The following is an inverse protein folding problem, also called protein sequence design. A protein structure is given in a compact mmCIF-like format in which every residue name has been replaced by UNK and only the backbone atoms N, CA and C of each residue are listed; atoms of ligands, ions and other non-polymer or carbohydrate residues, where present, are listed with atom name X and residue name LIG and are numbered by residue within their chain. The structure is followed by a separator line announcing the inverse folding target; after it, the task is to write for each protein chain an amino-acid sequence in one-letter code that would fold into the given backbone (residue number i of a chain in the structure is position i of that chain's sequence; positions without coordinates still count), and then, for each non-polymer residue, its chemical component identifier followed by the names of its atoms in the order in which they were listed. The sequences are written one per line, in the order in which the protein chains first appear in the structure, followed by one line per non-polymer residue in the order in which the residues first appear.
data_IF_795397108664
#
_entry.id   IF_795397108664
#
_cell.length_a   1.000
_cell.length_b   1.000
_cell.length_c   1.000
_cell.angle_alpha   90.00
_cell.angle_beta   90.00
_cell.angle_gamma   90.00
#
_symmetry.space_group_name_H-M   'P 1'
#
loop_
_entity.id
_entity.type
_entity.pdbx_description
1 polymer ?
#
# COMPACT_ATOMS: atom_id res chain seq x y z
N UNK A 1 10.51 1.73 6.87
CA UNK A 1 9.35 2.22 6.69
C UNK A 1 8.77 1.43 5.90
N UNK A 2 8.99 0.81 4.72
CA UNK A 2 7.68 -0.34 3.93
C UNK A 2 7.30 -1.17 4.68
N UNK A 3 8.03 -1.91 5.46
CA UNK A 3 7.86 -2.94 7.14
C UNK A 3 7.10 -2.50 8.17
N UNK A 4 7.39 -0.78 8.38
CA UNK A 4 6.71 -0.29 9.68
C UNK A 4 5.33 0.02 9.53
N UNK A 5 5.09 -0.17 7.99
CA UNK A 5 3.86 0.58 7.61
C UNK A 5 2.81 -0.72 7.01
N UNK A 6 3.58 -1.80 6.84
CA UNK A 6 2.67 -3.06 6.53
C UNK A 6 2.50 -3.56 8.02
N UNK A 7 3.14 -3.46 9.20
CA UNK A 7 2.90 -3.67 10.10
C UNK A 7 1.67 -3.16 10.88
N UNK A 8 1.22 -1.30 10.75
CA UNK A 8 0.61 -0.92 11.16
C UNK A 8 -1.19 -1.39 10.59
N UNK A 9 -0.95 -1.64 9.59
CA UNK A 9 -2.08 -2.36 8.47
C UNK A 9 -2.43 -3.43 9.53
N UNK A 10 -1.35 -4.33 9.17
CA UNK A 10 -1.94 -6.08 9.84
C UNK A 10 -2.25 -5.42 11.57
N UNK A 11 -1.66 -5.10 12.50
CA UNK A 11 -2.35 -4.63 13.53
C UNK A 11 -3.22 -3.58 13.82
N UNK A 12 -3.40 -3.08 13.08
CA UNK A 12 -5.04 -2.55 12.57
C UNK A 12 -6.35 -3.61 12.55
N UNK A 13 -5.84 -4.53 11.19
CA UNK A 13 -6.77 -5.13 11.32
C UNK A 13 -6.73 -6.20 12.25
N UNK A 14 -5.61 -7.27 13.11
CA UNK A 14 -5.62 -7.90 14.05
C UNK A 14 -6.75 -7.38 15.09
N UNK A 15 -6.42 -6.21 15.24
CA UNK A 15 -7.22 -5.78 16.55
C UNK A 15 -9.05 -5.69 16.24
N UNK A 16 -9.24 -4.99 14.91
CA UNK A 16 -10.68 -4.99 14.74
C UNK A 16 -11.08 -6.22 14.32
N UNK A 17 -10.42 -7.18 14.10
CA UNK A 17 -10.98 -8.54 14.06
C UNK A 17 -11.00 -9.36 15.61
N UNK A 18 -10.13 -9.03 16.06
CA UNK A 18 -10.49 -9.64 17.45
C UNK A 18 -11.81 -8.82 18.19
N UNK A 19 -11.94 -7.15 17.91
CA UNK A 19 -13.22 -7.04 18.52
C UNK A 19 -14.43 -7.24 18.40
N UNK A 20 -14.28 -8.05 16.68
CA UNK A 20 -15.80 -8.08 15.75
C UNK A 20 -15.97 -9.65 16.84
N UNK A 21 -14.95 -10.40 16.39
CA UNK A 21 -14.78 -12.06 16.83
C UNK A 21 -15.55 -11.99 18.38
N UNK A 22 -14.96 -11.22 19.19
CA UNK A 22 -15.21 -11.45 20.49
C UNK A 22 -16.84 -11.40 20.91
N UNK A 23 -17.23 -10.57 20.12
CA UNK A 23 -18.46 -9.53 20.33
C UNK A 23 -18.39 -8.52 21.10
N UNK A 24 -17.02 -7.99 21.16
CA UNK A 24 -17.10 -6.55 22.39
C UNK A 24 -17.94 -5.38 21.48
N UNK A 25 -17.70 -5.45 20.36
CA UNK A 25 -18.03 -4.57 19.37
C UNK A 25 -19.24 -5.28 18.72
N UNK A 26 -20.57 -5.00 18.55
CA UNK A 26 -21.67 -5.07 17.86
C UNK A 26 -21.51 -4.48 16.40
N UNK A 27 -21.64 -5.05 15.53
CA UNK A 27 -21.36 -4.15 14.17
C UNK A 27 -23.31 -2.91 13.94
N UNK A 28 -22.46 -1.92 13.39
CA UNK A 28 -23.67 -1.26 13.75
C UNK A 28 -24.27 -0.54 12.35
N UNK A 29 -23.65 -1.03 11.37
CA UNK A 29 -23.84 -0.66 10.07
C UNK A 29 -23.78 -1.71 8.77
N UNK A 30 -24.65 -2.93 9.07
CA UNK A 30 -24.52 -4.15 8.49
C UNK A 30 -25.50 -4.01 7.41
N UNK A 31 -26.64 -3.09 7.52
CA UNK A 31 -27.52 -3.39 6.47
C UNK A 31 -26.88 -2.33 4.86
N UNK A 32 -25.57 -1.60 5.65
CA UNK A 32 -24.60 -1.11 4.53
C UNK A 32 -23.67 -1.65 3.72
N UNK A 33 -23.86 -2.98 3.66
CA UNK A 33 -22.29 -3.49 3.41
C UNK A 33 -22.50 -3.83 1.84
N UNK A 34 -22.82 -3.74 1.08
CA UNK A 34 -23.09 -4.28 -0.28
C UNK A 34 -22.84 -2.79 -0.93
N UNK A 35 -23.35 -1.72 -0.77
CA UNK A 35 -22.79 -0.48 -0.56
C UNK A 35 -21.29 -0.46 -0.53
N UNK A 36 -21.06 -0.71 0.57
CA UNK A 36 -19.83 -0.12 1.30
C UNK A 36 -18.83 -1.32 0.32
N UNK A 37 -19.22 -2.62 -0.03
CA UNK A 37 -18.08 -3.14 -0.29
C UNK A 37 -18.23 -2.66 -1.93
N UNK A 38 -19.00 -1.89 -2.58
CA UNK A 38 -19.01 -1.48 -4.08
C UNK A 38 -18.01 -0.61 -3.86
N UNK A 39 -18.36 0.55 -3.17
CA UNK A 39 -17.25 1.74 -2.21
C UNK A 39 -15.60 1.28 -2.59
N UNK A 40 -15.86 0.73 -1.71
CA UNK A 40 -14.45 -0.19 -1.52
C UNK A 40 -14.09 -0.55 -2.43
N UNK A 41 -14.35 -1.52 -3.35
CA UNK A 41 -13.94 -1.80 -4.75
C UNK A 41 -13.15 -1.04 -5.05
N UNK A 42 -14.22 -0.56 -5.83
CA UNK A 42 -13.94 1.06 -6.81
C UNK A 42 -11.87 1.74 -5.98
N UNK A 43 -12.30 2.15 -4.82
CA UNK A 43 -11.36 2.86 -3.82
C UNK A 43 -10.24 1.88 -4.28
N UNK A 44 -9.80 0.67 -3.89
CA UNK A 44 -9.09 -0.16 -3.85
C UNK A 44 -8.61 -0.76 -5.46
N UNK A 45 -8.99 -0.63 -6.38
CA UNK A 45 -8.71 -0.25 -7.88
C UNK A 45 -8.39 0.84 -8.13
N UNK A 46 -8.53 1.70 -7.87
CA UNK A 46 -8.61 2.79 -8.32
C UNK A 46 -7.26 3.78 -7.32
N UNK A 47 -6.95 3.07 -6.38
CA UNK A 47 -5.74 3.74 -5.55
C UNK A 47 -4.49 2.51 -5.75
N UNK A 48 -4.75 1.44 -5.95
CA UNK A 48 -3.61 0.91 -6.69
C UNK A 48 -3.35 1.10 -8.14
N UNK A 49 -4.02 1.38 -8.85
CA UNK A 49 -3.91 2.03 -10.61
C UNK A 49 -3.07 3.52 -10.29
N UNK A 50 -3.64 4.13 -9.43
CA UNK A 50 -2.98 5.35 -9.22
C UNK A 50 -1.22 5.31 -8.73
N UNK A 51 -1.39 4.52 -7.55
CA UNK A 51 0.15 3.92 -6.83
C UNK A 51 0.65 3.86 -7.97
N UNK A 52 0.50 2.90 -9.33
CA UNK A 52 1.44 2.23 -9.88
C UNK A 52 1.44 3.04 -11.09
N UNK A 53 0.73 4.13 -11.55
CA UNK A 53 1.04 4.98 -12.56
C UNK A 53 1.83 6.07 -12.03
N UNK A 54 1.80 6.94 -10.76
CA UNK A 54 2.36 7.96 -9.92
C UNK A 54 3.65 7.51 -9.96
N UNK A 55 3.85 6.17 -9.85
CA UNK A 55 5.32 5.43 -9.09
C UNK A 55 6.05 5.44 -10.41
N UNK A 56 5.37 5.11 -11.47
CA UNK A 56 6.11 4.89 -12.74
C UNK A 56 6.83 6.14 -13.73
N UNK A 57 5.55 7.36 -13.32
CA UNK A 57 6.04 8.47 -13.83
C UNK A 57 6.72 9.00 -13.23
N UNK A 58 7.06 9.24 -12.16
CA UNK A 58 7.93 9.86 -11.32
C UNK A 58 8.92 8.90 -11.35
N UNK A 59 9.44 7.38 -11.75
CA UNK A 59 10.49 6.79 -11.85
C UNK A 59 10.95 7.50 -13.65
N UNK A 60 10.13 7.40 -14.38
CA UNK A 60 10.97 7.71 -15.85
C UNK A 60 11.45 9.25 -15.88
N UNK A 61 10.74 10.41 -15.21
CA UNK A 61 11.46 11.58 -14.17
C UNK A 61 13.21 11.66 -13.63
N UNK A 62 13.17 10.80 -12.77
CA UNK A 62 14.31 10.36 -11.86
C UNK A 62 15.08 10.04 -13.12
N UNK A 63 14.76 8.95 -13.93
CA UNK A 63 16.13 8.39 -14.84
C UNK A 63 16.19 9.39 -15.86
N UNK A 64 15.68 10.48 -16.34
CA UNK A 64 15.86 11.74 -16.83
C UNK A 64 16.81 12.72 -16.12
N UNK A 65 16.89 12.67 -15.16
CA UNK A 65 17.50 13.64 -14.49
C UNK A 65 19.28 13.59 -14.48
N UNK A 66 19.36 14.41 -14.68
CA UNK A 66 21.45 14.32 -14.65
C UNK A 66 21.74 14.59 -12.92
N UNK A 67 21.71 13.55 -12.41
CA UNK A 67 21.70 13.49 -11.05
C UNK A 67 22.80 12.77 -10.38
N UNK A 68 23.60 12.57 -9.39
CA UNK A 68 24.54 11.76 -8.98
C UNK A 68 23.42 10.32 -8.40
N UNK A 69 23.65 9.55 -8.01
CA UNK A 69 23.50 7.93 -8.05
C UNK A 69 22.01 8.12 -6.39
N UNK A 70 22.89 9.33 -5.53
CA UNK A 70 22.53 9.39 -4.28
C UNK A 70 21.50 10.39 -4.32
N UNK A 71 21.22 11.22 -5.03
CA UNK A 71 20.11 12.53 -5.37
C UNK A 71 18.72 11.37 -6.01
N UNK A 72 19.43 10.81 -6.78
CA UNK A 72 18.08 9.86 -7.65
C UNK A 72 17.66 8.83 -6.58
N UNK A 73 18.66 8.00 -5.71
CA UNK A 73 18.19 7.42 -4.77
C UNK A 73 16.88 7.71 -3.72
N UNK A 74 17.07 9.26 -3.47
CA UNK A 74 16.56 10.33 -2.13
C UNK A 74 14.95 10.62 -3.11
N UNK A 75 15.26 10.88 -4.62
CA UNK A 75 14.01 10.86 -4.99
C UNK A 75 13.13 9.67 -4.96
N UNK A 76 13.63 8.30 -5.27
CA UNK A 76 12.81 6.96 -5.85
C UNK A 76 12.35 6.93 -4.22
N UNK A 77 12.95 7.09 -3.02
CA UNK A 77 12.17 6.63 -1.76
C UNK A 77 11.37 7.88 -1.61
N UNK A 78 10.94 8.41 -1.96
CA UNK A 78 9.92 9.70 -1.90
C UNK A 78 9.51 9.34 -2.98
N UNK A 79 8.98 8.66 -3.94
CA UNK A 79 8.34 8.00 -5.26
C UNK A 79 7.41 7.18 -4.23
N UNK A 80 8.28 5.61 -3.95
CA UNK A 80 8.04 4.79 -3.07
C UNK A 80 7.40 4.97 -1.43
N UNK A 81 7.45 6.03 -1.03
CA UNK A 81 6.71 6.06 -0.17
C UNK A 81 5.41 6.87 -0.37
N UNK A 82 4.76 7.85 -1.27
CA UNK A 82 4.17 8.02 -2.30
C UNK A 82 3.03 6.66 -2.75
N UNK A 83 3.68 6.08 -3.66
CA UNK A 83 2.64 4.64 -4.00
C UNK A 83 2.55 3.85 -2.43
N UNK A 84 3.22 3.95 -1.69
CA UNK A 84 2.34 2.90 -0.51
C UNK A 84 1.31 4.00 -0.01
N UNK A 85 1.67 4.89 0.34
CA UNK A 85 0.60 5.86 1.23
C UNK A 85 -0.88 5.82 0.07
N UNK A 86 -0.67 5.70 -0.82
CA UNK A 86 -1.41 5.31 -2.15
C UNK A 86 -2.37 3.79 -1.61
N UNK A 87 -1.57 2.87 -1.47
CA UNK A 87 -1.96 1.76 -1.46
C UNK A 87 -2.33 1.17 0.16
N UNK A 88 -1.88 2.31 0.95
CA UNK A 88 -2.57 1.72 2.87
C UNK A 88 -3.70 2.49 3.06
N UNK A 89 -4.28 3.48 2.23
CA UNK A 89 -5.26 4.08 2.68
C UNK A 89 -6.73 3.28 2.18
N UNK A 90 -6.70 2.22 0.93
CA UNK A 90 -7.80 1.45 0.57
C UNK A 90 -7.72 -0.18 1.96
N UNK A 91 -6.69 0.06 1.77
CA UNK A 91 -6.30 -1.45 3.46
C UNK A 91 -6.93 -0.99 4.81
N UNK A 92 -6.77 0.34 5.01
CA UNK A 92 -7.30 0.86 6.10
C UNK A 92 -8.88 1.39 6.07
N UNK A 93 -9.42 1.32 4.93
CA UNK A 93 -10.77 1.67 4.30
C UNK A 93 -11.36 0.45 5.09
N UNK A 94 -10.93 -0.42 4.19
CA UNK A 94 -11.67 -1.98 4.04
C UNK A 94 -11.61 -2.25 5.81
N UNK A 95 -10.65 -2.09 6.11
CA UNK A 95 -10.39 -2.31 7.60
C UNK A 95 -11.54 -2.02 8.59
N UNK A 96 -11.70 -0.92 8.15
CA UNK A 96 -12.75 0.04 8.83
C UNK A 96 -14.23 -0.60 8.41
N UNK A 97 -14.52 -0.57 7.07
CA UNK A 97 -15.41 -1.13 6.79
C UNK A 97 -16.19 -2.69 7.49
N UNK A 98 -14.68 -3.68 7.20
CA UNK A 98 -15.23 -4.69 8.12
C UNK A 98 -15.82 -4.55 9.68
N UNK A 99 -14.84 -3.54 10.32
CA UNK A 99 -15.20 -3.78 11.79
C UNK A 99 -16.60 -2.98 11.24
N UNK A 100 -17.49 -2.21 10.94
CA UNK A 100 -18.63 -1.78 10.69
C UNK A 100 -19.55 -2.74 10.56
N UNK A 101 -19.07 -3.43 9.64
CA UNK A 101 -20.38 -4.06 9.20
C UNK A 101 -20.24 -5.52 9.17
N UNK A 102 -19.19 -6.41 9.74
CA UNK A 102 -18.89 -7.57 10.35
C UNK A 102 -18.46 -8.26 9.21
N UNK A 103 -18.41 -7.70 7.95
CA UNK A 103 -18.66 -9.08 6.69
C UNK A 103 -17.00 -9.06 6.40
N UNK A 104 -16.95 -10.26 6.14
CA UNK A 104 -15.42 -10.83 5.84
C UNK A 104 -14.93 -10.64 4.44
N UNK A 105 -15.99 -9.71 3.66
CA UNK A 105 -15.68 -9.64 2.37
C UNK A 105 -14.57 -8.83 2.22
N UNK A 106 -14.93 -7.63 2.96
CA UNK A 106 -13.45 -6.32 3.13
C UNK A 106 -12.15 -7.19 3.48
N UNK A 107 -12.27 -8.11 4.37
CA UNK A 107 -10.91 -8.74 4.62
C UNK A 107 -10.13 -9.13 3.37
N UNK A 108 -11.16 -9.79 2.39
CA UNK A 108 -10.41 -10.66 1.34
C UNK A 108 -9.92 -9.82 0.57
N UNK A 109 -10.18 -8.17 0.51
CA UNK A 109 -9.91 -7.08 -0.38
C UNK A 109 -8.52 -6.26 0.67
N UNK A 110 -8.63 -6.79 1.79
CA UNK A 110 -7.33 -5.72 2.25
C UNK A 110 -5.90 -7.03 2.25
N UNK A 111 -6.16 -8.06 2.08
CA UNK A 111 -5.78 -9.40 1.96
C UNK A 111 -4.99 -8.97 0.34
N UNK A 112 -5.30 -8.62 -0.66
CA UNK A 112 -5.59 -8.27 -1.61
C UNK A 112 -4.30 -7.20 -2.04
N UNK A 113 -4.66 -6.27 -1.05
CA UNK A 113 -3.94 -4.99 -0.88
C UNK A 113 -2.88 -5.25 -0.28
N UNK A 114 -2.89 -5.68 0.48
CA UNK A 114 -1.59 -6.08 1.58
C UNK A 114 -0.39 -6.92 0.42
N UNK A 115 -1.03 -7.79 -0.47
CA UNK A 115 -0.39 -8.31 -1.20
C UNK A 115 0.74 -7.46 -1.84
N UNK A 116 -0.46 -6.99 -2.86
CA UNK A 116 0.20 -6.09 -3.88
C UNK A 116 0.86 -4.92 -3.10
N UNK A 117 0.72 -4.57 -1.72
CA UNK A 117 1.97 -3.76 -1.03
C UNK A 117 3.09 -3.91 -0.72
N UNK A 118 3.14 -5.30 -0.32
CA UNK A 118 4.69 -6.07 -0.28
C UNK A 118 5.02 -6.25 -1.73
N UNK A 119 4.71 -6.86 -2.74
CA UNK A 119 5.74 -6.90 -4.06
C UNK A 119 6.15 -5.03 -4.16
N UNK A 120 5.73 -3.89 -3.56
CA UNK A 120 6.13 -3.16 -4.00
C UNK A 120 7.30 -3.01 -3.09
N UNK A 121 7.82 -3.21 -2.07
CA UNK A 121 9.13 -3.70 -1.58
C UNK A 121 10.47 -3.03 -2.03
N UNK A 122 11.00 -2.05 -2.17
CA UNK A 122 12.08 -1.93 -2.73
C UNK A 122 13.77 -3.34 -2.40
N UNK A 123 14.13 -3.71 -3.16
CA UNK A 123 15.07 -4.62 -3.06
C UNK A 123 16.38 -3.98 -3.75
N UNK A 124 17.38 -4.18 -3.07
CA UNK A 124 18.68 -3.82 -3.97
C UNK A 124 18.72 -4.20 -5.43
N UNK A 125 18.66 -5.16 -6.14
CA UNK A 125 18.41 -5.68 -7.51
C UNK A 125 17.18 -4.94 -8.35
N UNK A 126 16.03 -4.72 -7.51
CA UNK A 126 14.90 -3.57 -8.12
C UNK A 126 15.22 -1.95 -7.92
N UNK A 127 15.86 -1.61 -7.18
CA UNK A 127 16.47 -0.80 -7.00
C UNK A 127 17.40 0.05 -8.52
N UNK A 128 18.41 -1.00 -8.36
CA UNK A 128 19.30 -1.47 -9.45
C UNK A 128 18.55 -1.16 -11.11
N UNK A 129 17.77 -2.11 -11.18
CA UNK A 129 16.86 -2.17 -12.35
C UNK A 129 15.85 -1.04 -12.51
N UNK A 130 15.26 -0.46 -11.51
CA UNK A 130 14.43 0.76 -11.60
C UNK A 130 15.18 1.74 -12.17
N UNK A 131 16.42 2.09 -11.10
CA UNK A 131 17.15 3.60 -11.22
C UNK A 131 18.51 2.92 -12.91
N UNK A 132 18.34 1.97 -13.32
CA UNK A 132 19.28 2.12 -14.44
C UNK A 132 20.46 2.19 -14.04
N UNK A 133 20.98 2.48 -12.65
CA UNK A 133 22.32 2.56 -12.17
C UNK A 133 23.25 1.31 -12.01
N UNK A 134 24.69 1.43 -11.86
CA UNK A 134 25.78 0.21 -12.35
C UNK A 134 25.79 -0.02 -10.74
N UNK A 135 26.62 -1.10 -10.48
CA UNK A 135 26.70 -1.91 -9.35
C UNK A 135 27.89 -1.21 -8.51
N UNK A 136 28.50 -0.81 -8.97
CA UNK A 136 29.51 0.69 -7.86
C UNK A 136 28.34 1.41 -7.80
N UNK A 137 27.66 2.30 -8.39
CA UNK A 137 26.93 2.98 -7.54
C UNK A 137 25.89 2.90 -6.48
N UNK A 138 25.68 1.50 -6.85
CA UNK A 138 24.54 0.81 -5.95
C UNK A 138 25.37 0.60 -4.68
N UNK A 139 26.68 0.39 -4.62
CA UNK A 139 27.62 0.30 -3.25
C UNK A 139 27.26 1.39 -2.37
N UNK A 140 28.03 2.34 -2.90
CA UNK A 140 27.91 3.71 -2.51
C UNK A 140 26.61 3.29 -1.99
N UNK A 141 24.83 3.62 -2.09
CA UNK A 141 23.82 4.08 -1.28
C UNK A 141 23.76 3.34 0.01
#
# INVERSE_FOLDING_TARGET
MHKALLMGQVLFAGVCIYLVYTNTILPMAKELDKTLQVVALIIAVGSIYAGMTIFKKKLITIRALQADAKEKFALYRTACLIQWALLEGPSIFCTICFFLTGNYAFLALVLVILFVFVMTAPSKLKIQLQLQISEAELEEL
#
